data_IF_536343552911
#
_entry.id   IF_536343552911
#
_cell.length_a   1.000
_cell.length_b   1.000
_cell.length_c   1.000
_cell.angle_alpha   90.00
_cell.angle_beta   90.00
_cell.angle_gamma   90.00
#
_symmetry.space_group_name_H-M   'P 1'
#
loop_
_entity.id
_entity.type
_entity.pdbx_description
1 polymer ?
#
# COMPACT_ATOMS: atom_id res chain seq x y z
N UNK A 1 -29.82 -14.33 1.07
CA UNK A 1 -28.42 -14.50 0.67
C UNK A 1 -27.97 -13.39 0.41
N UNK A 2 -28.34 -11.81 0.22
CA UNK A 2 -28.41 -10.58 0.09
C UNK A 2 -26.71 -10.31 1.22
N UNK A 3 -27.26 -11.07 2.42
CA UNK A 3 -26.19 -10.23 3.33
C UNK A 3 -25.20 -10.98 2.94
N UNK A 4 -24.80 -12.44 2.85
CA UNK A 4 -23.94 -13.18 2.73
C UNK A 4 -22.82 -12.65 1.58
N UNK A 5 -23.50 -11.99 0.56
CA UNK A 5 -22.87 -12.10 -0.85
C UNK A 5 -21.86 -10.85 -0.28
N UNK A 6 -22.67 -9.63 0.69
CA UNK A 6 -22.42 -8.42 0.99
C UNK A 6 -21.13 -8.67 2.27
N UNK A 7 -21.22 -9.32 2.93
CA UNK A 7 -19.84 -9.98 3.76
C UNK A 7 -19.03 -10.35 3.21
N UNK A 8 -19.27 -11.62 2.23
CA UNK A 8 -17.82 -11.88 0.95
C UNK A 8 -17.18 -10.64 0.41
N UNK A 9 -18.13 -9.73 0.18
CA UNK A 9 -17.69 -9.23 -0.81
C UNK A 9 -16.93 -7.86 0.10
N UNK A 10 -17.48 -7.01 1.51
CA UNK A 10 -16.14 -6.68 2.67
C UNK A 10 -15.05 -7.38 2.98
N UNK A 11 -15.14 -8.81 3.23
CA UNK A 11 -14.54 -9.20 3.35
C UNK A 11 -12.95 -9.52 2.75
N UNK A 12 -12.94 -9.36 1.38
CA UNK A 12 -12.76 -9.50 0.29
C UNK A 12 -12.06 -7.83 0.06
N UNK A 13 -12.84 -7.19 0.05
CA UNK A 13 -11.98 -5.64 -0.49
C UNK A 13 -12.05 -4.91 1.26
N UNK A 14 -12.04 -5.06 2.02
CA UNK A 14 -11.35 -4.30 3.48
C UNK A 14 -10.44 -5.29 4.05
N UNK A 15 -11.14 -6.73 4.73
CA UNK A 15 -9.77 -7.66 5.30
C UNK A 15 -8.79 -8.17 5.02
N UNK A 16 -9.08 -7.95 3.24
CA UNK A 16 -8.51 -9.22 2.53
C UNK A 16 -7.35 -8.11 1.59
N UNK A 17 -8.06 -6.78 1.98
CA UNK A 17 -7.17 -5.50 0.63
C UNK A 17 -5.55 -5.58 1.16
N UNK A 18 -4.49 -6.03 1.83
CA UNK A 18 -3.17 -6.22 2.24
C UNK A 18 -2.74 -7.00 1.05
N UNK A 19 -3.50 -8.18 0.58
CA UNK A 19 -2.86 -9.44 -0.25
C UNK A 19 -3.45 -8.59 -1.52
N UNK A 20 -4.37 -8.40 -1.49
CA UNK A 20 -4.96 -7.93 -3.34
C UNK A 20 -3.79 -6.86 -3.10
N UNK A 21 -3.96 -5.18 -2.81
CA UNK A 21 -2.57 -4.25 -3.10
C UNK A 21 -1.35 -4.61 -2.78
N UNK A 22 -0.72 -5.71 -2.16
CA UNK A 22 0.24 -6.34 -1.72
C UNK A 22 1.03 -6.75 -3.81
N UNK A 23 -0.56 -7.84 -3.72
CA UNK A 23 0.07 -8.60 -5.56
C UNK A 23 0.20 -7.32 -6.41
N UNK A 24 -1.05 -6.77 -6.47
CA UNK A 24 -1.06 -5.38 -7.19
C UNK A 24 0.40 -4.37 -7.91
N UNK A 25 0.66 -4.26 -6.51
CA UNK A 25 1.81 -3.22 -6.36
C UNK A 25 3.39 -3.76 -6.81
N UNK A 26 3.40 -5.60 -6.27
CA UNK A 26 4.13 -6.46 -6.74
C UNK A 26 4.57 -6.74 -8.48
N UNK A 27 2.91 -6.56 -9.19
CA UNK A 27 3.01 -6.87 -10.49
C UNK A 27 3.22 -5.76 -11.16
N UNK A 28 3.05 -4.64 -10.72
CA UNK A 28 3.14 -3.17 -11.30
C UNK A 28 4.85 -3.00 -11.03
N UNK A 29 5.46 -3.49 -10.05
CA UNK A 29 6.96 -2.63 -9.66
C UNK A 29 8.04 -4.02 -10.64
N UNK A 30 7.07 -5.02 -11.19
CA UNK A 30 7.82 -5.81 -12.00
C UNK A 30 8.01 -5.50 -13.38
N UNK A 31 6.90 -5.15 -13.69
CA UNK A 31 6.96 -4.48 -14.95
C UNK A 31 7.54 -3.80 -15.52
N UNK A 32 7.34 -2.83 -14.04
CA UNK A 32 8.17 -1.57 -14.26
C UNK A 32 9.88 -1.29 -13.97
N UNK A 33 10.63 -1.89 -12.99
CA UNK A 33 11.48 -2.34 -13.25
C UNK A 33 12.41 -3.21 -14.37
N UNK A 34 11.58 -4.18 -15.37
CA UNK A 34 12.14 -4.52 -16.32
C UNK A 34 12.19 -3.61 -17.59
N UNK A 35 10.96 -2.67 -17.48
CA UNK A 35 11.36 -1.44 -18.83
C UNK A 35 11.80 -0.67 -17.93
N UNK A 36 12.37 -0.40 -17.11
CA UNK A 36 13.66 0.45 -16.95
C UNK A 36 14.93 -0.17 -17.20
N UNK A 37 15.34 -1.15 -16.97
CA UNK A 37 16.23 -2.27 -17.17
C UNK A 37 16.23 -2.03 -18.64
N UNK A 38 15.05 -1.91 -19.42
CA UNK A 38 15.45 -2.21 -21.08
C UNK A 38 15.66 -0.97 -21.28
N UNK A 39 15.08 0.05 -21.39
CA UNK A 39 15.47 2.13 -21.52
C UNK A 39 16.59 2.28 -21.00
N UNK A 40 17.19 2.12 -19.45
CA UNK A 40 18.26 2.47 -19.17
C UNK A 40 20.01 1.38 -19.26
N UNK A 41 19.49 0.36 -19.93
CA UNK A 41 20.89 -0.64 -20.34
C UNK A 41 21.57 0.18 -21.50
N UNK A 42 22.62 -0.05 -21.43
CA UNK A 42 23.61 0.57 -22.10
C UNK A 42 23.75 -0.40 -23.48
N UNK A 43 23.57 -1.05 -23.69
CA UNK A 43 23.08 -2.23 -24.74
C UNK A 43 22.41 -1.32 -26.09
N UNK A 44 21.27 -0.51 -25.37
CA UNK A 44 20.22 0.16 -26.64
C UNK A 44 20.47 0.99 -27.20
N UNK A 45 21.81 1.73 -26.58
CA UNK A 45 22.57 2.83 -27.31
C UNK A 45 22.07 3.24 -29.42
N UNK A 46 22.97 1.65 -29.58
CA UNK A 46 23.07 1.38 -31.19
C UNK A 46 21.67 0.74 -31.43
N UNK A 47 21.37 -0.29 -30.67
CA UNK A 47 20.02 -1.57 -31.25
C UNK A 47 18.87 -0.69 -30.59
N UNK A 48 18.78 0.92 -29.63
CA UNK A 48 17.58 1.13 -29.85
C UNK A 48 17.03 1.82 -31.09
N UNK A 49 18.06 2.51 -31.70
CA UNK A 49 17.86 3.28 -33.15
C UNK A 49 17.80 1.94 -33.96
N UNK A 50 18.23 0.95 -34.17
CA UNK A 50 17.94 -0.10 -34.99
C UNK A 50 16.74 -0.76 -34.75
N UNK A 51 16.21 -1.28 -33.65
CA UNK A 51 14.76 -1.79 -32.87
C UNK A 51 13.73 -0.71 -33.28
N UNK A 52 13.81 0.38 -33.07
CA UNK A 52 13.30 1.49 -33.38
C UNK A 52 12.81 1.62 -34.52
N UNK A 53 13.70 1.56 -35.48
CA UNK A 53 13.33 1.37 -37.20
C UNK A 53 13.04 0.34 -37.95
N UNK A 54 13.84 -0.81 -37.00
CA UNK A 54 13.45 -1.95 -37.53
C UNK A 54 12.43 -3.63 -36.56
N UNK A 55 11.66 -2.42 -35.54
CA UNK A 55 10.44 -3.73 -35.19
C UNK A 55 9.68 -4.23 -35.94
N UNK A 56 9.34 -5.54 -35.65
CA UNK A 56 8.37 -6.55 -36.23
C UNK A 56 7.80 -5.87 -36.85
N UNK A 57 6.73 -4.87 -36.19
CA UNK A 57 5.90 -4.07 -37.06
C UNK A 57 6.23 -2.78 -37.72
N UNK A 58 7.36 -2.58 -38.19
CA UNK A 58 7.84 -1.08 -38.71
C UNK A 58 8.34 -0.02 -37.54
N UNK A 59 8.48 1.19 -38.53
CA UNK A 59 9.02 2.51 -37.55
C UNK A 59 7.73 3.11 -36.64
N UNK A 60 8.13 3.28 -35.41
CA UNK A 60 7.06 3.69 -34.68
C UNK A 60 7.79 4.92 -34.24
N UNK A 61 6.65 5.36 -33.42
CA UNK A 61 7.14 6.51 -32.59
C UNK A 61 7.37 6.47 -31.29
N UNK A 62 7.72 7.24 -30.46
CA UNK A 62 8.32 6.78 -29.14
C UNK A 62 7.63 6.61 -28.21
N UNK A 63 5.90 6.84 -28.38
CA UNK A 63 5.22 6.49 -27.31
C UNK A 63 4.63 5.29 -28.01
N UNK A 64 4.21 4.86 -29.18
CA UNK A 64 3.62 3.77 -29.55
C UNK A 64 4.94 2.58 -29.65
N UNK A 65 6.07 2.67 -29.30
CA UNK A 65 7.37 1.70 -29.18
C UNK A 65 7.08 1.98 -27.16
N UNK A 66 6.91 2.68 -26.18
CA UNK A 66 6.49 2.70 -25.11
C UNK A 66 5.66 1.75 -24.94
N UNK A 67 4.22 2.40 -25.45
CA UNK A 67 3.27 1.55 -25.63
C UNK A 67 3.42 -0.33 -25.74
N UNK A 68 4.13 -0.27 -26.86
CA UNK A 68 4.31 -1.90 -26.94
C UNK A 68 5.38 -2.66 -26.30
N UNK A 69 6.39 -2.17 -25.99
CA UNK A 69 7.53 -2.78 -25.24
C UNK A 69 6.75 -2.87 -23.60
N UNK A 70 5.75 -1.82 -23.14
CA UNK A 70 4.76 -2.37 -21.69
C UNK A 70 4.20 -3.73 -22.32
N UNK A 71 3.65 -3.88 -23.68
CA UNK A 71 2.77 -4.99 -23.87
C UNK A 71 3.85 -6.08 -23.76
N UNK A 72 4.16 -5.83 -24.28
CA UNK A 72 5.68 -7.41 -24.49
C UNK A 72 6.27 -7.71 -22.90
N UNK A 73 6.18 -6.26 -22.17
CA UNK A 73 6.37 -7.13 -20.43
C UNK A 73 5.77 -7.79 -20.03
N UNK A 74 4.06 -7.21 -20.01
CA UNK A 74 3.15 -7.71 -19.60
C UNK A 74 2.69 -9.18 -20.00
N UNK A 75 2.85 -9.50 -21.15
CA UNK A 75 2.52 -10.63 -21.77
C UNK A 75 3.62 -11.68 -20.99
N UNK A 76 4.92 -11.18 -21.06
CA UNK A 76 5.80 -12.03 -21.23
C UNK A 76 6.16 -12.50 -19.52
N UNK A 77 5.64 -11.84 -18.97
CA UNK A 77 4.94 -12.44 -16.77
C UNK A 77 3.82 -12.68 -16.84
N UNK A 78 2.93 -12.72 -17.27
CA UNK A 78 1.73 -12.90 -17.34
C UNK A 78 1.53 -14.39 -17.87
N UNK A 79 1.90 -14.63 -19.29
CA UNK A 79 1.52 -16.02 -20.19
C UNK A 79 2.83 -16.72 -20.38
N UNK A 80 3.10 -18.00 -19.20
CA UNK A 80 3.96 -18.76 -19.87
C UNK A 80 4.46 -19.71 -20.96
N UNK A 81 3.03 -19.63 -21.64
CA UNK A 81 2.54 -20.26 -23.16
C UNK A 81 2.72 -19.58 -24.07
N UNK A 82 3.46 -18.20 -24.17
CA UNK A 82 3.46 -16.64 -25.09
C UNK A 82 4.56 -17.71 -26.10
N UNK A 83 3.99 -17.92 -27.10
CA UNK A 83 4.85 -18.34 -28.29
C UNK A 83 5.58 -17.28 -28.94
N UNK A 84 5.55 -16.28 -28.80
CA UNK A 84 5.45 -15.11 -29.91
C UNK A 84 6.76 -14.25 -28.72
N UNK A 85 7.83 -14.38 -29.81
CA UNK A 85 8.83 -13.45 -29.56
C UNK A 85 8.53 -12.27 -29.55
N UNK A 86 8.80 -11.44 -28.59
CA UNK A 86 8.45 -9.97 -27.96
C UNK A 86 8.96 -9.08 -29.16
N UNK A 87 7.59 -8.06 -29.69
CA UNK A 87 7.97 -7.67 -30.99
C UNK A 87 8.28 -6.54 -30.93
N UNK A 88 9.00 -5.49 -29.80
CA UNK A 88 9.56 -4.34 -29.92
C UNK A 88 10.52 -4.75 -28.60
N UNK A 89 10.72 -5.35 -28.18
CA UNK A 89 11.74 -5.49 -26.62
C UNK A 89 12.52 -6.72 -26.69
N UNK A 90 14.05 -7.08 -27.00
CA UNK A 90 14.59 -8.03 -26.94
C UNK A 90 14.73 -8.28 -25.09
N UNK A 91 13.96 -9.67 -24.73
CA UNK A 91 13.91 -10.09 -23.29
C UNK A 91 14.89 -11.30 -23.15
N UNK A 92 15.40 -11.26 -22.27
CA UNK A 92 17.11 -12.16 -22.20
C UNK A 92 15.78 -13.10 -21.29
N UNK A 93 16.16 -14.41 -21.69
CA UNK A 93 15.06 -15.62 -21.57
C UNK A 93 15.57 -15.84 -20.20
N UNK A 94 16.38 -15.66 -19.40
CA UNK A 94 16.92 -15.89 -18.08
C UNK A 94 16.12 -14.88 -17.02
N UNK A 95 16.24 -13.91 -17.18
CA UNK A 95 15.70 -13.13 -16.50
C UNK A 95 13.80 -12.63 -16.75
N UNK A 96 13.47 -13.48 -18.06
CA UNK A 96 11.83 -13.20 -18.57
C UNK A 96 11.36 -14.33 -17.41
N UNK A 97 12.36 -15.57 -17.37
CA UNK A 97 11.51 -16.81 -16.77
C UNK A 97 11.45 -16.86 -15.07
N UNK A 98 12.64 -16.15 -14.66
CA UNK A 98 12.60 -15.68 -13.35
C UNK A 98 11.66 -14.45 -13.08
N UNK A 99 11.48 -13.42 -13.33
CA UNK A 99 10.44 -12.61 -13.22
C UNK A 99 9.04 -13.26 -13.73
N UNK A 100 8.69 -14.37 -14.67
CA UNK A 100 7.40 -15.13 -14.50
C UNK A 100 7.15 -15.81 -13.28
N UNK A 101 8.24 -16.88 -13.14
CA UNK A 101 8.12 -18.00 -12.28
C UNK A 101 8.16 -17.16 -10.84
N UNK A 102 8.44 -15.67 -10.34
CA UNK A 102 8.04 -15.28 -9.02
C UNK A 102 6.58 -13.91 -9.25
N UNK A 103 6.43 -13.88 -10.11
CA UNK A 103 4.72 -13.46 -10.32
C UNK A 103 4.06 -14.67 -10.34
N UNK A 104 4.10 -15.91 -10.93
CA UNK A 104 3.20 -16.55 -10.95
C UNK A 104 3.47 -17.48 -9.50
N UNK A 105 4.27 -17.62 -8.97
CA UNK A 105 4.47 -17.99 -7.67
C UNK A 105 3.96 -16.55 -6.60
N UNK A 106 3.72 -15.69 -6.75
CA UNK A 106 2.65 -14.51 -5.97
C UNK A 106 1.64 -14.93 -6.15
N UNK A 107 1.19 -14.78 -7.31
CA UNK A 107 0.04 -14.90 -7.98
C UNK A 107 -0.84 -16.04 -7.29
N UNK A 108 -0.11 -16.97 -7.77
CA UNK A 108 -0.46 -18.52 -6.38
C UNK A 108 -1.14 -18.30 -5.24
N UNK A 109 0.34 -17.68 -4.66
CA UNK A 109 0.12 -17.98 -3.26
C UNK A 109 -1.50 -17.07 -2.82
N UNK A 110 -1.56 -15.40 -3.33
CA UNK A 110 -2.72 -14.94 -2.97
C UNK A 110 -3.52 -15.26 -3.25
N UNK A 111 -4.26 -15.97 -4.34
CA UNK A 111 -5.24 -16.57 -4.97
C UNK A 111 -6.03 -17.82 -4.04
N UNK A 112 -4.83 -18.98 -3.62
CA UNK A 112 -4.67 -19.82 -3.14
C UNK A 112 -5.54 -19.35 -1.40
N UNK A 113 -4.19 -17.90 -0.53
CA UNK A 113 -4.65 -17.47 0.28
C UNK A 113 -6.04 -17.09 0.30
N UNK A 114 -6.29 -16.42 -0.75
CA UNK A 114 -8.11 -15.31 -0.76
C UNK A 114 -9.29 -16.31 -0.80
N UNK A 115 -8.41 -17.51 -1.25
CA UNK A 115 -9.68 -18.86 -1.73
C UNK A 115 -10.01 -19.43 0.29
N UNK A 116 -8.51 -19.51 0.77
CA UNK A 116 -8.80 -20.42 1.81
C UNK A 116 -9.44 -19.38 2.94
N UNK A 117 -9.21 -18.02 3.46
CA UNK A 117 -9.91 -17.22 4.24
C UNK A 117 -11.02 -16.94 3.75
N UNK A 118 -11.70 -16.79 2.30
CA UNK A 118 -13.08 -16.75 1.94
C UNK A 118 -13.57 -17.93 2.42
N UNK A 119 -13.05 -19.49 2.39
CA UNK A 119 -14.22 -20.34 2.51
C UNK A 119 -14.38 -20.48 4.57
N UNK A 120 -13.12 -19.47 5.05
CA UNK A 120 -12.59 -19.78 6.60
C UNK A 120 -14.36 -19.07 6.92
N UNK A 121 -14.29 -17.57 6.50
CA UNK A 121 -15.31 -17.14 6.15
C UNK A 121 -16.96 -17.38 6.36
N UNK A 122 -17.06 -18.23 5.20
CA UNK A 122 -18.01 -18.99 4.16
C UNK A 122 -18.10 -20.51 5.91
N UNK A 123 -17.31 -20.57 6.40
CA UNK A 123 -17.48 -21.59 7.15
C UNK A 123 -18.10 -21.29 8.75
N UNK A 124 -17.49 -19.96 8.97
CA UNK A 124 -18.07 -19.23 10.43
C UNK A 124 -18.94 -19.43 11.22
N UNK A 125 -20.18 -19.74 10.38
CA UNK A 125 -21.49 -19.41 10.75
C UNK A 125 -21.68 -18.24 10.83
N UNK A 126 -21.18 -17.05 10.37
CA UNK A 126 -21.80 -15.67 10.33
C UNK A 126 -22.60 -15.66 8.83
N UNK A 127 -23.62 -14.55 9.38
CA UNK A 127 -24.67 -14.62 8.21
C UNK A 127 -24.91 -13.06 7.64
N UNK A 128 -24.00 -11.96 8.31
CA UNK A 128 -24.09 -10.97 7.77
C UNK A 128 -22.75 -9.85 8.05
N UNK A 129 -22.67 -8.48 7.77
CA UNK A 129 -21.64 -8.15 8.08
C UNK A 129 -21.60 -7.30 9.30
N UNK A 130 -22.51 -7.03 9.89
CA UNK A 130 -22.70 -6.33 11.75
C UNK A 130 -22.92 -7.55 12.46
N UNK A 131 -22.63 -9.40 11.95
CA UNK A 131 -22.75 -10.25 13.32
C UNK A 131 -21.50 -10.44 13.73
N UNK A 132 -21.54 -10.35 15.00
CA UNK A 132 -20.38 -10.56 16.13
C UNK A 132 -19.60 -11.51 15.92
N UNK A 133 -20.06 -12.64 15.29
CA UNK A 133 -19.49 -14.01 14.35
C UNK A 133 -18.49 -13.49 13.75
N UNK A 134 -18.79 -12.89 12.25
CA UNK A 134 -18.16 -11.81 11.83
C UNK A 134 -16.68 -11.23 12.31
N UNK A 135 -16.70 -10.54 12.53
CA UNK A 135 -16.32 -9.58 13.47
C UNK A 135 -15.26 -10.16 14.21
N UNK A 136 -15.72 -10.98 15.33
CA UNK A 136 -14.67 -11.99 16.01
C UNK A 136 -13.95 -12.98 15.48
N UNK A 137 -14.20 -13.57 13.71
CA UNK A 137 -13.53 -14.26 12.56
C UNK A 137 -12.38 -13.91 12.51
N UNK A 138 -12.73 -12.40 11.41
CA UNK A 138 -11.56 -11.36 11.18
C UNK A 138 -10.59 -11.10 12.27
N UNK A 139 -10.92 -11.02 13.67
CA UNK A 139 -10.10 -10.15 14.38
C UNK A 139 -9.47 -11.34 14.86
N UNK A 140 -9.59 -12.49 15.18
CA UNK A 140 -8.82 -14.02 15.33
C UNK A 140 -7.93 -14.38 14.00
N UNK A 141 -8.60 -13.94 13.21
CA UNK A 141 -7.86 -14.38 11.94
C UNK A 141 -6.38 -14.04 11.84
N UNK A 142 -6.33 -12.67 12.14
CA UNK A 142 -4.59 -12.01 12.12
C UNK A 142 -3.67 -12.59 13.06
N UNK A 143 -4.23 -12.77 14.21
CA UNK A 143 -3.67 -13.97 15.70
C UNK A 143 -3.30 -15.48 14.94
N UNK A 144 -4.00 -15.88 13.91
CA UNK A 144 -3.69 -17.43 13.83
C UNK A 144 -2.48 -17.51 12.86
N UNK A 145 -1.94 -18.43 13.33
CA UNK A 145 -0.48 -19.17 12.83
C UNK A 145 -0.89 -19.32 11.32
N UNK A 146 -1.78 -19.80 10.29
CA UNK A 146 -1.88 -19.84 9.14
C UNK A 146 -2.15 -18.67 8.83
N UNK A 147 -2.50 -17.47 9.24
CA UNK A 147 -2.66 -15.99 8.53
C UNK A 147 -1.47 -15.85 8.19
N UNK A 148 -0.69 -16.31 9.79
CA UNK A 148 0.96 -15.38 9.65
C UNK A 148 1.78 -15.90 8.76
N UNK A 149 1.90 -16.94 8.75
CA UNK A 149 2.92 -17.88 7.47
C UNK A 149 2.50 -17.64 6.11
N UNK A 150 1.37 -17.37 5.76
CA UNK A 150 1.24 -16.80 4.08
C UNK A 150 1.26 -15.62 4.49
N UNK A 151 1.07 -14.78 5.19
CA UNK A 151 1.52 -12.91 5.75
C UNK A 151 2.91 -13.36 4.90
N UNK A 152 4.16 -13.85 5.88
CA UNK A 152 5.56 -14.03 6.49
C UNK A 152 5.61 -14.19 5.20
N UNK A 153 5.27 -15.44 4.15
CA UNK A 153 5.62 -15.67 3.22
C UNK A 153 5.51 -14.72 2.11
N UNK A 154 4.35 -13.98 1.84
CA UNK A 154 4.00 -12.99 0.49
C UNK A 154 5.15 -11.97 1.25
N UNK A 155 5.47 -11.29 2.47
CA UNK A 155 6.26 -10.29 2.60
C UNK A 155 7.88 -10.85 2.09
N UNK A 156 8.39 -12.37 2.72
CA UNK A 156 9.69 -12.84 2.05
C UNK A 156 9.98 -13.06 0.66
N UNK A 157 8.60 -12.73 -0.44
CA UNK A 157 8.76 -12.37 -1.62
C UNK A 157 9.11 -11.24 -2.15
N UNK A 158 8.62 -10.30 -1.45
CA UNK A 158 8.84 -9.18 -1.93
C UNK A 158 10.23 -8.64 -1.11
N UNK A 159 10.60 -9.11 -0.20
CA UNK A 159 12.20 -8.74 0.84
C UNK A 159 13.02 -9.01 -0.51
N UNK A 160 12.79 -10.41 -1.08
CA UNK A 160 14.08 -10.84 -1.89
C UNK A 160 13.86 -9.87 -3.10
N UNK A 161 12.78 -9.75 -3.56
CA UNK A 161 12.55 -8.40 -4.91
C UNK A 161 13.46 -7.40 -4.85
N UNK A 162 12.88 -6.57 -3.44
CA UNK A 162 13.40 -5.38 -3.05
C UNK A 162 14.82 -5.41 -2.60
N UNK A 163 15.21 -6.76 -2.12
CA UNK A 163 16.88 -6.89 -1.79
C UNK A 163 18.06 -6.93 -2.93
N UNK A 164 16.95 -7.78 -4.26
CA UNK A 164 17.65 -7.70 -5.90
C UNK A 164 17.86 -6.41 -5.90
N UNK A 165 16.82 -5.95 -6.23
CA UNK A 165 16.97 -3.97 -6.73
C UNK A 165 18.03 -3.43 -5.82
N UNK A 166 17.55 -3.14 -4.69
CA UNK A 166 18.67 -2.57 -3.89
C UNK A 166 20.59 -2.70 -4.11
N UNK A 167 20.52 -4.33 -4.13
CA UNK A 167 22.00 -4.80 -4.86
C UNK A 167 21.91 -4.48 -6.12
N UNK A 168 21.46 -4.03 -7.10
CA UNK A 168 21.37 -3.63 -8.79
C UNK A 168 22.30 -1.66 -8.50
N UNK A 169 20.99 -1.39 -7.38
CA UNK A 169 21.10 0.33 -7.45
C UNK A 169 22.23 0.41 -6.78
N UNK A 170 23.08 -0.04 -5.74
CA UNK A 170 24.40 -0.25 -5.39
C UNK A 170 25.26 -0.14 -6.34
N UNK A 171 25.02 -1.60 -7.10
CA UNK A 171 26.33 -1.76 -8.02
C UNK A 171 26.60 -0.28 -8.70
N UNK A 172 25.56 0.22 -9.32
CA UNK A 172 25.24 1.28 -10.39
C UNK A 172 26.18 2.68 -9.44
N UNK A 173 25.80 2.74 -8.45
CA UNK A 173 26.60 3.38 -7.15
C UNK A 173 27.99 3.29 -7.33
N UNK A 174 28.52 2.19 -7.08
CA UNK A 174 29.84 1.80 -7.08
C UNK A 174 30.25 2.21 -8.17
N UNK A 175 29.78 2.33 -9.55
CA UNK A 175 30.38 2.51 -10.91
C UNK A 175 30.21 4.02 -11.23
N UNK A 176 29.95 4.81 -10.18
CA UNK A 176 30.09 6.29 -10.46
C UNK A 176 29.05 6.57 -10.91
N UNK A 177 27.68 5.79 -11.17
CA UNK A 177 26.44 6.03 -12.08
C UNK A 177 25.34 6.70 -11.08
N UNK A 178 25.58 7.63 -10.51
CA UNK A 178 25.01 8.22 -9.46
C UNK A 178 23.30 8.62 -9.84
N UNK A 179 23.79 9.24 -10.95
CA UNK A 179 22.62 9.95 -11.57
C UNK A 179 21.66 8.74 -12.24
N UNK A 180 21.34 7.87 -12.46
CA UNK A 180 20.77 6.41 -12.82
C UNK A 180 20.01 6.09 -11.70
N UNK A 181 20.83 6.22 -10.54
CA UNK A 181 20.06 5.02 -9.02
C UNK A 181 18.85 6.85 -8.91
N UNK A 182 19.52 7.72 -8.65
CA UNK A 182 18.27 9.36 -8.37
C UNK A 182 17.09 8.70 -8.91
N UNK A 183 17.25 8.77 -10.40
CA UNK A 183 16.14 8.40 -11.67
C UNK A 183 15.65 7.67 -11.25
N UNK A 184 15.84 6.30 -10.83
CA UNK A 184 15.53 5.55 -10.41
C UNK A 184 14.46 5.04 -8.95
N UNK A 185 15.31 5.71 -8.05
CA UNK A 185 14.52 5.81 -6.88
C UNK A 185 13.20 7.35 -6.88
N UNK A 186 13.36 8.21 -8.33
CA UNK A 186 12.28 9.43 -8.00
C UNK A 186 10.88 8.18 -8.78
N UNK A 187 11.34 7.51 -9.65
CA UNK A 187 10.58 7.27 -10.98
C UNK A 187 10.06 5.58 -10.14
N UNK A 188 10.60 5.14 -9.38
CA UNK A 188 10.17 3.59 -8.38
C UNK A 188 10.35 3.68 -6.86
N UNK A 189 10.94 4.98 -6.55
CA UNK A 189 11.16 4.90 -5.14
C UNK A 189 9.04 4.63 -4.58
N UNK A 190 8.07 4.91 -4.79
CA UNK A 190 6.93 5.12 -4.35
C UNK A 190 6.46 3.73 -4.26
N UNK A 191 6.63 2.89 -5.65
CA UNK A 191 6.34 1.34 -5.67
C UNK A 191 6.91 0.71 -4.68
N UNK A 192 8.00 0.53 -4.47
CA UNK A 192 9.03 -0.02 -3.14
C UNK A 192 8.35 0.43 -1.95
N UNK A 193 8.06 1.98 -1.64
CA UNK A 193 7.45 2.44 -0.48
C UNK A 193 5.78 1.66 -0.01
N UNK A 194 5.49 1.52 -1.70
CA UNK A 194 4.02 0.82 -1.51
C UNK A 194 3.98 -0.43 -0.83
N UNK A 195 4.56 -1.31 -1.58
CA UNK A 195 5.62 -2.62 -1.02
C UNK A 195 5.96 -3.18 0.13
N UNK A 196 6.51 -2.21 0.86
CA UNK A 196 7.06 -2.00 1.96
C UNK A 196 6.06 -2.03 2.83
N UNK A 197 4.91 -0.84 2.69
CA UNK A 197 3.91 -0.30 3.68
C UNK A 197 2.69 -1.77 3.51
N UNK A 198 2.28 -2.27 2.88
CA UNK A 198 1.95 -3.37 2.61
C UNK A 198 2.06 -4.14 3.04
N UNK A 199 3.17 -4.88 3.23
CA UNK A 199 4.45 -6.09 3.93
C UNK A 199 3.89 -5.46 5.72
N UNK A 200 4.19 -4.56 5.66
CA UNK A 200 4.15 -3.61 7.40
C UNK A 200 2.42 -3.78 7.97
N UNK A 201 1.56 -3.23 6.81
CA UNK A 201 0.19 -3.73 7.06
C UNK A 201 -0.66 -4.94 7.34
N UNK A 202 0.01 -6.17 6.54
CA UNK A 202 -0.38 -7.27 6.99
C UNK A 202 0.16 -7.97 8.13
N UNK A 203 1.52 -7.42 8.53
CA UNK A 203 2.06 -8.08 9.93
C UNK A 203 1.55 -7.15 11.19
N UNK A 204 1.23 -5.90 10.55
CA UNK A 204 0.56 -5.28 11.96
C UNK A 204 -0.95 -5.48 12.21
N UNK A 205 -0.88 -6.03 13.56
CA UNK A 205 -1.87 -6.47 14.68
C UNK A 205 -2.91 -5.39 15.23
N UNK A 206 -3.83 -5.20 15.34
CA UNK A 206 -4.75 -4.02 16.47
C UNK A 206 -4.92 -4.55 17.65
N UNK A 207 -4.38 -4.41 18.89
CA UNK A 207 -5.75 -5.19 19.64
C UNK A 207 -6.63 -4.83 19.87
N UNK A 208 -7.93 -5.36 20.11
CA UNK A 208 -9.41 -4.82 20.36
C UNK A 208 -9.51 -4.52 22.31
N UNK A 209 -9.90 -3.75 22.52
CA UNK A 209 -10.07 -3.67 24.21
C UNK A 209 -11.01 -4.86 24.73
N UNK A 210 -11.80 -4.97 23.86
CA UNK A 210 -12.75 -5.68 24.59
C UNK A 210 -12.83 -7.88 23.91
N UNK A 211 -13.46 -8.13 24.63
CA UNK A 211 -13.58 -9.66 24.48
C UNK A 211 -14.47 -9.94 23.40
N UNK A 212 -13.94 -10.40 22.14
CA UNK A 212 -14.55 -10.81 20.61
C UNK A 212 -14.64 -12.37 20.81
N UNK A 213 -14.22 -12.96 21.64
CA UNK A 213 -14.45 -14.27 21.54
C UNK A 213 -14.77 -14.91 22.50
N UNK A 214 -16.12 -14.02 23.45
CA UNK A 214 -17.29 -14.21 24.30
C UNK A 214 -18.33 -14.37 22.94
N UNK A 215 -19.22 -16.11 23.26
CA UNK A 215 -20.18 -15.97 22.90
C UNK A 215 -21.35 -15.14 23.24
N UNK A 216 -21.74 -14.46 23.65
CA UNK A 216 -22.68 -13.13 23.73
C UNK A 216 -22.07 -12.31 22.71
N UNK A 217 -20.98 -11.81 22.94
CA UNK A 217 -20.54 -11.04 22.29
C UNK A 217 -19.97 -11.33 20.78
N UNK A 218 -20.57 -12.86 20.01
CA UNK A 218 -20.61 -13.44 18.53
C UNK A 218 -22.16 -13.54 18.12
N UNK A 219 -22.87 -13.63 19.21
CA UNK A 219 -24.52 -13.81 19.53
C UNK A 219 -24.91 -12.25 18.76
N UNK A 220 -23.95 -10.97 19.20
CA UNK A 220 -24.53 -9.71 18.46
C UNK A 220 -24.58 -8.97 17.18
N UNK A 221 -25.75 -8.45 16.96
CA UNK A 221 -26.18 -7.81 15.67
C UNK A 221 -25.57 -6.37 15.44
N UNK A 222 -24.53 -6.21 15.23
CA UNK A 222 -24.32 -4.86 14.91
C UNK A 222 -25.39 -4.12 13.45
N UNK A 223 -25.64 -2.56 13.84
CA UNK A 223 -26.29 -2.32 12.67
C UNK A 223 -24.89 -1.75 11.84
N UNK A 224 -24.47 -2.55 10.13
CA UNK A 224 -23.37 -1.65 9.53
C UNK A 224 -24.39 -1.66 8.08
N UNK A 225 -24.08 -0.55 7.35
CA UNK A 225 -24.89 0.35 6.32
C UNK A 225 -24.08 -0.84 5.37
N UNK A 226 -25.12 -0.72 4.05
CA UNK A 226 -24.23 -1.30 2.99
C UNK A 226 -22.68 -0.24 2.32
N UNK A 227 -23.16 0.99 2.67
CA UNK A 227 -21.48 1.57 2.48
C UNK A 227 -20.20 1.41 3.02
N UNK A 228 -20.76 0.78 4.01
CA UNK A 228 -19.70 -0.32 5.15
C UNK A 228 -18.70 -1.57 4.43
N UNK A 229 -19.52 -1.92 3.71
CA UNK A 229 -18.71 -2.59 2.55
C UNK A 229 -17.54 -2.21 2.01
N UNK A 230 -17.50 -1.17 1.88
CA UNK A 230 -15.85 -0.49 1.09
C UNK A 230 -15.37 0.38 1.64
N UNK A 231 -16.00 0.89 2.82
CA UNK A 231 -15.73 2.21 3.84
C UNK A 231 -15.10 2.05 5.09
N UNK A 232 -15.23 1.00 5.21
CA UNK A 232 -14.47 0.80 6.67
C UNK A 232 -14.10 -0.93 6.99
N UNK A 233 -13.21 -0.65 7.73
CA UNK A 233 -12.71 -2.23 8.28
C UNK A 233 -13.73 -3.03 9.34
N UNK A 234 -13.22 -4.00 10.09
CA UNK A 234 -13.61 -4.30 10.95
C UNK A 234 -13.34 -3.88 12.25
N UNK A 235 -11.68 -3.39 12.19
CA UNK A 235 -11.09 -3.27 12.97
C UNK A 235 -11.20 -1.55 13.07
N UNK A 236 -11.59 -0.80 11.95
CA UNK A 236 -11.98 0.35 12.42
C UNK A 236 -13.68 0.55 13.26
N UNK A 237 -14.01 -0.42 12.55
CA UNK A 237 -15.38 -0.61 13.39
C UNK A 237 -15.05 -1.02 15.13
N UNK A 238 -14.31 -2.19 15.24
CA UNK A 238 -14.13 -2.14 16.37
C UNK A 238 -13.28 -1.01 17.50
N UNK A 239 -12.64 -0.09 16.81
CA UNK A 239 -12.37 1.36 17.08
C UNK A 239 -13.31 2.44 17.53
N UNK A 240 -14.30 2.37 17.23
CA UNK A 240 -15.43 3.13 16.78
C UNK A 240 -16.12 2.66 18.32
N UNK A 241 -16.24 1.50 18.17
CA UNK A 241 -16.82 0.64 19.77
C UNK A 241 -16.17 1.15 20.33
N UNK A 242 -14.63 0.65 20.58
CA UNK A 242 -14.50 0.98 21.93
C UNK A 242 -14.11 2.87 22.28
N UNK A 243 -14.42 3.57 21.18
CA UNK A 243 -14.73 4.88 21.58
C UNK A 243 -15.63 5.33 22.47
N UNK A 244 -17.05 4.39 21.75
CA UNK A 244 -18.29 4.62 22.07
C UNK A 244 -18.50 4.25 23.50
N UNK A 245 -18.34 3.46 23.79
CA UNK A 245 -17.77 2.66 25.13
C UNK A 245 -17.09 3.52 26.70
N UNK A 246 -16.30 4.05 25.85
CA UNK A 246 -15.07 4.95 26.44
C UNK A 246 -16.02 6.26 26.88
N UNK A 247 -16.60 6.91 26.11
CA UNK A 247 -17.53 8.14 26.00
C UNK A 247 -18.74 7.62 26.76
N UNK A 248 -19.62 6.32 26.84
CA UNK A 248 -20.62 6.23 27.98
C UNK A 248 -20.54 5.99 29.25
N UNK A 249 -18.69 5.45 29.40
CA UNK A 249 -18.15 5.28 30.60
C UNK A 249 -18.46 6.86 31.57
N UNK A 250 -17.98 7.73 30.67
CA UNK A 250 -17.54 9.45 30.98
C UNK A 250 -19.40 10.19 31.28
N UNK A 251 -20.08 9.57 31.08
CA UNK A 251 -21.48 9.99 31.25
C UNK A 251 -22.17 11.31 29.77
N UNK A 252 -20.74 11.12 29.21
CA UNK A 252 -21.07 11.67 27.71
C UNK A 252 -21.79 11.07 26.82
N UNK A 253 -23.74 11.15 26.83
CA UNK A 253 -24.33 10.25 26.33
C UNK A 253 -23.97 9.91 24.82
N UNK A 254 -23.71 8.18 24.62
CA UNK A 254 -23.30 8.00 23.81
C UNK A 254 -24.40 7.20 22.79
N UNK A 255 -25.21 7.39 21.99
CA UNK A 255 -26.34 6.48 21.81
C UNK A 255 -25.70 5.27 21.30
N UNK A 256 -25.24 3.82 22.08
CA UNK A 256 -24.77 2.74 21.51
C UNK A 256 -25.76 1.99 21.19
N UNK A 257 -27.10 2.58 21.60
CA UNK A 257 -28.66 1.55 20.91
C UNK A 257 -28.70 1.68 19.43
N UNK A 258 -27.78 2.96 18.36
CA UNK A 258 -27.52 3.20 17.12
C UNK A 258 -26.58 2.43 16.55
N UNK A 259 -25.65 1.52 17.71
CA UNK A 259 -24.74 0.90 17.02
C UNK A 259 -25.32 -1.02 16.32
N UNK A 260 -26.32 -1.29 17.40
CA UNK A 260 -26.82 -2.21 17.17
C UNK A 260 -28.49 -2.80 16.25
N UNK A 261 -28.28 -4.06 15.85
CA UNK A 261 -29.68 -4.05 14.83
C UNK A 261 -31.04 -3.90 15.92
N UNK A 262 -30.66 -4.89 16.83
CA UNK A 262 -31.86 -5.68 17.12
C UNK A 262 -32.32 -4.94 18.50
N UNK A 263 -33.26 -4.45 19.22
CA UNK A 263 -33.67 -3.93 20.41
C UNK A 263 -33.80 -4.99 21.48
N UNK A 264 -33.68 -6.24 20.87
CA UNK A 264 -33.37 -7.57 21.90
C UNK A 264 -32.32 -7.03 22.97
N UNK A 265 -31.55 -6.68 22.82
CA UNK A 265 -30.44 -6.84 23.60
C UNK A 265 -30.33 -5.27 24.73
N UNK A 266 -30.67 -5.43 25.58
CA UNK A 266 -30.91 -4.00 26.73
C UNK A 266 -29.24 -3.75 26.61
N UNK A 267 -28.87 -2.17 27.01
CA UNK A 267 -28.24 -1.09 26.76
C UNK A 267 -26.94 -1.41 27.84
N UNK A 268 -27.45 -1.94 29.13
CA UNK A 268 -26.45 -2.67 30.14
C UNK A 268 -26.13 -4.03 29.55
N UNK A 269 -26.65 -4.58 28.74
CA UNK A 269 -26.10 -6.07 28.79
C UNK A 269 -24.95 -5.60 27.44
N UNK A 270 -24.81 -4.82 26.63
CA UNK A 270 -24.49 -4.23 25.21
C UNK A 270 -23.28 -3.56 26.44
N UNK A 271 -22.92 -2.98 27.04
CA UNK A 271 -21.89 -2.52 28.45
C UNK A 271 -21.32 -3.69 28.81
N UNK A 272 -22.26 -4.74 29.21
CA UNK A 272 -21.12 -5.44 29.17
C UNK A 272 -20.89 -6.58 28.87
N UNK A 273 -21.31 -6.78 27.61
CA UNK A 273 -20.79 -7.95 26.58
C UNK A 273 -19.38 -7.40 26.38
N UNK A 274 -19.34 -5.78 25.83
CA UNK A 274 -19.07 -4.99 25.21
C UNK A 274 -17.49 -4.38 26.35
N UNK A 275 -17.30 -4.92 27.57
CA UNK A 275 -17.01 -4.61 28.36
C UNK A 275 -15.15 -4.73 28.63
N UNK A 276 -14.83 -3.72 28.29
CA UNK A 276 -12.78 -3.32 27.84
C UNK A 276 -12.30 -5.30 29.40
N UNK A 277 -11.30 -5.71 28.63
CA UNK A 277 -10.47 -6.42 29.61
C UNK A 277 -9.87 -6.11 30.20
N UNK A 278 -10.19 -6.65 31.62
CA UNK A 278 -9.63 -6.34 32.49
C UNK A 278 -8.37 -6.49 32.32
N UNK A 279 -7.44 -5.16 31.89
CA UNK A 279 -6.19 -5.51 31.88
C UNK A 279 -5.56 -5.83 33.14
N UNK A 280 -5.00 -7.32 33.43
CA UNK A 280 -4.18 -7.55 33.91
C UNK A 280 -2.93 -7.43 34.26
N UNK A 281 -2.52 -6.70 35.32
CA UNK A 281 -1.51 -5.73 35.91
C UNK A 281 -1.23 -4.33 35.26
N UNK A 282 -1.87 -4.38 34.35
CA UNK A 282 -1.50 -2.08 33.79
C UNK A 282 -2.50 -1.35 34.48
N UNK A 283 -3.48 -1.73 35.19
CA UNK A 283 -4.01 -0.70 35.37
C UNK A 283 -3.81 -0.45 37.38
N UNK A 284 -2.63 -1.08 37.93
CA UNK A 284 -1.86 -0.86 39.17
C UNK A 284 -0.87 0.23 39.44
N UNK A 285 -0.47 0.84 37.98
CA UNK A 285 0.03 2.11 38.34
C UNK A 285 -0.74 3.69 38.20
N UNK A 286 0.03 4.73 39.09
CA UNK A 286 -0.98 5.51 39.53
C UNK A 286 -0.67 6.05 38.47
N UNK A 287 -1.47 6.71 37.93
CA UNK A 287 -1.47 8.02 36.60
C UNK A 287 -1.22 9.13 36.98
N UNK A 288 0.22 9.68 36.99
CA UNK A 288 1.23 10.66 37.38
C UNK A 288 -0.06 11.83 36.25
N UNK A 289 -0.66 12.61 37.02
CA UNK A 289 -1.39 14.09 36.28
C UNK A 289 -0.22 14.44 35.27
N UNK A 290 0.64 14.40 34.24
CA UNK A 290 0.98 14.74 33.41
C UNK A 290 0.26 16.13 32.62
N UNK A 291 0.14 17.38 32.97
CA UNK A 291 -1.49 18.16 32.43
C UNK A 291 0.29 18.27 31.12
N UNK A 292 0.05 17.96 30.00
CA UNK A 292 0.87 18.48 28.59
C UNK A 292 0.07 19.02 27.42
N UNK A 293 -1.14 20.00 27.78
CA UNK A 293 -1.88 20.63 26.79
C UNK A 293 -0.85 20.51 25.68
N UNK A 294 -1.65 19.83 24.18
CA UNK A 294 -1.39 20.28 22.72
C UNK A 294 -2.86 20.04 21.96
N UNK A 295 -3.03 20.63 21.49
CA UNK A 295 -4.77 20.35 20.45
C UNK A 295 -3.93 19.61 19.55
N UNK A 296 -4.51 18.31 19.84
CA UNK A 296 -4.73 17.62 17.71
C UNK A 296 -5.93 18.21 17.15
N UNK A 297 -5.41 19.07 15.96
CA UNK A 297 -6.05 19.66 15.14
C UNK A 297 -6.38 18.40 14.52
N UNK A 298 -7.31 18.08 14.33
CA UNK A 298 -8.07 16.97 13.52
C UNK A 298 -8.21 17.74 11.88
N UNK A 299 -8.33 16.30 10.75
CA UNK A 299 -8.71 17.16 9.26
C UNK A 299 -7.96 16.97 8.48
N UNK A 300 -7.11 16.16 7.58
CA UNK A 300 -6.82 16.30 6.10
C UNK A 300 -8.17 16.12 5.18
N UNK A 301 -9.22 16.61 4.93
CA UNK A 301 -10.36 16.58 3.86
C UNK A 301 -10.06 17.63 2.86
N UNK A 302 -9.40 16.62 1.53
CA UNK A 302 -9.51 17.87 0.76
C UNK A 302 -10.37 18.22 0.51
N UNK A 303 -10.52 19.91 0.37
CA UNK A 303 -11.82 20.48 -0.09
C UNK A 303 -11.43 21.97 -0.63
N UNK A 304 -11.31 22.08 -1.59
CA UNK A 304 -10.57 23.41 -2.38
C UNK A 304 -11.74 24.55 -2.01
N UNK A 305 -11.82 25.66 -1.54
CA UNK A 305 -12.49 26.74 -1.15
C UNK A 305 -11.89 28.32 -1.05
N UNK A 306 -12.14 28.64 -2.34
CA UNK A 306 -11.61 30.41 -3.00
C UNK A 306 -12.44 31.20 -1.87
N UNK A 307 -11.77 32.22 -1.52
CA UNK A 307 -11.85 33.78 -0.72
C UNK A 307 -11.26 33.89 0.39
N UNK A 308 -10.77 34.75 1.07
CA UNK A 308 -10.39 36.38 0.39
C UNK A 308 -9.89 37.29 1.05
N UNK A 309 -9.14 38.13 1.02
CA UNK A 309 -8.83 39.23 1.46
C UNK A 309 -8.02 39.90 3.08
N UNK A 310 -7.15 40.37 2.97
CA UNK A 310 -7.21 40.95 4.13
C UNK A 310 -6.16 40.46 5.17
N UNK A 311 -4.71 40.89 5.99
CA UNK A 311 -3.75 42.16 5.48
C UNK A 311 -3.11 42.27 7.15
N UNK A 312 -2.35 42.17 7.27
CA UNK A 312 -1.33 43.09 8.08
C UNK A 312 0.27 42.59 7.97
N UNK A 313 0.82 43.49 8.08
CA UNK A 313 2.59 43.63 9.14
C UNK A 313 3.48 42.22 8.76
N UNK A 314 4.23 42.63 7.83
CA UNK A 314 5.98 42.34 8.29
C UNK A 314 6.21 43.02 9.15
N UNK A 315 7.29 42.39 9.87
CA UNK A 315 9.09 43.16 9.37
C UNK A 315 9.72 42.04 9.20
N UNK A 316 10.44 42.31 7.58
CA UNK A 316 12.00 42.13 7.45
C UNK A 316 12.61 41.64 8.76
N UNK A 317 13.37 40.85 8.15
CA UNK A 317 15.20 40.48 8.74
C UNK A 317 15.98 39.82 7.47
N UNK A 318 16.86 40.88 7.50
CA UNK A 318 17.61 40.63 6.51
C UNK A 318 18.54 39.26 6.55
N UNK A 319 18.95 38.44 5.75
CA UNK A 319 20.42 37.88 5.60
C UNK A 319 21.12 38.56 4.55
N UNK A 320 22.40 38.94 4.73
CA UNK A 320 23.34 39.48 3.68
C UNK A 320 23.82 38.22 3.34
N UNK A 321 24.05 37.65 1.75
CA UNK A 321 25.14 37.26 1.09
C UNK A 321 26.49 38.23 0.84
N UNK A 322 27.07 37.41 1.47
CA UNK A 322 28.77 37.75 1.26
C UNK A 322 28.98 37.58 -0.31
N UNK A 323 29.30 38.89 -0.82
CA UNK A 323 30.06 39.05 -2.37
C UNK A 323 31.30 38.60 -1.72
N UNK A 324 32.19 37.43 -2.69
CA UNK A 324 33.33 37.47 -2.71
C UNK A 324 33.79 38.05 -4.22
N UNK A 325 34.04 39.05 -4.74
CA UNK A 325 35.10 39.47 -5.71
C UNK A 325 35.90 39.45 -5.83
N UNK A 326 37.20 38.68 -6.73
CA UNK A 326 39.04 38.53 -6.54
C UNK A 326 38.84 38.11 -8.15
N UNK A 327 39.24 39.90 -8.46
CA UNK A 327 39.48 39.21 -9.95
C UNK A 327 40.88 38.78 -10.65
N UNK A 328 40.92 38.82 -12.03
CA UNK A 328 42.22 39.13 -13.04
C UNK A 328 43.33 38.37 -13.13
N UNK A 329 44.17 38.39 -13.58
CA UNK A 329 44.65 38.47 -14.76
C UNK A 329 44.86 37.09 -15.48
N UNK A 330 45.30 37.28 -17.21
CA UNK A 330 45.37 35.95 -18.09
C UNK A 330 45.39 35.67 -19.53
N UNK A 331 45.48 36.79 -20.07
CA UNK A 331 45.40 37.26 -21.94
C UNK A 331 45.94 35.50 -22.35
N UNK A 332 45.12 35.63 -23.61
CA UNK A 332 45.81 34.64 -24.50
C UNK A 332 44.59 34.39 -25.70
N UNK A 333 44.45 35.16 -26.87
CA UNK A 333 43.71 35.14 -27.95
C UNK A 333 44.24 34.26 -29.48
N UNK A 334 42.75 33.72 -29.72
CA UNK A 334 43.27 33.62 -31.19
C UNK A 334 42.36 32.11 -31.64
N UNK A 335 41.03 32.81 -32.64
CA UNK A 335 40.62 33.05 -33.87
C UNK A 335 40.31 31.73 -34.69
N UNK A 336 39.04 31.81 -35.28
CA UNK A 336 38.85 31.65 -36.58
C UNK A 336 38.72 30.28 -36.87
N UNK A 337 37.83 29.24 -37.32
CA UNK A 337 36.61 29.90 -38.51
C UNK A 337 35.85 28.66 -38.70
N UNK A 338 34.20 29.30 -38.92
CA UNK A 338 33.78 28.69 -39.99
C UNK A 338 33.33 28.66 -41.19
N UNK A 339 33.46 27.67 -41.86
CA UNK A 339 33.55 27.15 -43.26
C UNK A 339 32.24 26.36 -43.42
N UNK A 340 31.50 27.20 -44.17
CA UNK A 340 30.09 26.44 -45.23
C UNK A 340 30.63 26.12 -46.45
N UNK A 341 30.20 24.50 -47.09
CA UNK A 341 30.13 24.20 -47.82
C UNK A 341 28.75 23.33 -48.01
#
# INVERSE_FOLDING_TARGET
>A
MLDRVLMCAHFIMMECRPFLVLYLAYRSFVVHSILYEVFHSPTLSPEFESNHRNSAQGPMDLAAYMGCARTDVKTAIGDPFAKDEPACIPLEYHTHMVNMCLNLTAAAVCVVAMVTLVIGVCCSGATSIGHGRYIAYTTSLKKSWPYKAVASLQCFIVTILVAQKLHSLYGELRKGKAHKAEVYAEDYGPEILLLVASCAAMLSYREVTFDVEQEEFKALHFKRGVSAVVSESNFDFCAAVDLALHKAGFQEDPDMSELVSDHSVAYEDLLHICRPKELGSAAAAPRKREAHSAPFCGGCSWGFRQQGRQGAGLPMTSVRVAARDGESDGVGGRSEGCAVS
#
